data_IF_650826566228
#
_entry.id   IF_650826566228
#
_cell.length_a   1.000
_cell.length_b   1.000
_cell.length_c   1.000
_cell.angle_alpha   90.00
_cell.angle_beta   90.00
_cell.angle_gamma   90.00
#
_symmetry.space_group_name_H-M   'P 1'
#
loop_
_entity.id
_entity.type
_entity.pdbx_description
1 polymer ?
#
# COMPACT_ATOMS: atom_id res chain seq x y z
N UNK A 1 -8.90 19.68 13.13
CA UNK A 1 -8.48 18.41 12.52
C UNK A 1 -6.88 18.94 12.34
N UNK A 2 -6.02 17.80 12.23
CA UNK A 2 -4.98 17.70 12.04
C UNK A 2 -4.35 17.79 10.72
N UNK A 3 -3.43 19.20 10.14
CA UNK A 3 -3.38 18.72 9.47
C UNK A 3 -1.99 18.61 8.88
N UNK A 4 -1.61 17.82 8.20
CA UNK A 4 -0.26 17.50 7.51
C UNK A 4 0.63 18.53 6.30
N UNK A 5 1.97 18.42 6.83
CA UNK A 5 2.36 19.09 5.75
C UNK A 5 2.49 18.19 4.38
N UNK A 6 3.71 18.82 3.55
CA UNK A 6 4.28 17.66 2.47
C UNK A 6 4.75 17.02 2.90
N UNK A 7 6.00 17.36 3.75
CA UNK A 7 6.92 16.61 4.64
C UNK A 7 6.06 15.39 5.19
N UNK A 8 5.34 15.92 6.07
CA UNK A 8 4.82 14.47 6.86
C UNK A 8 3.65 13.45 5.69
N UNK A 9 3.42 14.29 4.79
CA UNK A 9 3.04 13.62 3.90
C UNK A 9 3.67 12.71 3.18
N UNK A 10 4.85 12.91 3.02
CA UNK A 10 5.93 11.92 2.72
C UNK A 10 6.06 10.97 3.37
N UNK A 11 6.19 11.50 4.65
CA UNK A 11 6.74 10.56 5.47
C UNK A 11 6.02 9.17 5.52
N UNK A 12 4.35 9.44 5.93
CA UNK A 12 2.92 8.64 6.02
C UNK A 12 3.36 7.77 4.76
N UNK A 13 4.08 8.01 3.63
CA UNK A 13 4.12 7.09 2.54
C UNK A 13 5.61 6.40 2.91
N UNK A 14 6.39 6.64 3.26
CA UNK A 14 7.98 5.82 3.15
C UNK A 14 7.48 4.11 3.55
N UNK A 15 6.63 3.63 4.54
CA UNK A 15 6.30 2.19 4.54
C UNK A 15 5.72 1.51 2.88
N UNK A 16 4.58 2.16 2.40
CA UNK A 16 4.04 1.75 0.99
C UNK A 16 5.64 1.87 -0.04
N UNK A 17 6.44 3.53 -0.08
CA UNK A 17 7.66 3.44 -0.73
C UNK A 17 8.30 1.95 -0.61
N UNK A 18 8.90 1.89 0.35
CA UNK A 18 10.02 0.68 0.95
C UNK A 18 9.47 -0.09 0.19
N UNK A 19 8.29 -0.93 0.79
CA UNK A 19 7.31 -2.04 0.37
C UNK A 19 7.43 -2.18 -0.95
N UNK A 20 7.47 -1.12 -2.05
CA UNK A 20 7.19 -1.59 -3.43
C UNK A 20 8.84 -1.32 -4.01
N UNK A 21 9.63 -0.61 -3.56
CA UNK A 21 11.10 -1.00 -3.69
C UNK A 21 11.66 -2.05 -3.36
N UNK A 22 11.44 -2.34 -2.24
CA UNK A 22 12.14 -3.79 -1.37
C UNK A 22 11.36 -5.05 -2.71
N UNK A 23 10.10 -4.84 -2.76
CA UNK A 23 9.64 -6.12 -3.73
C UNK A 23 10.25 -6.39 -4.80
N UNK A 24 10.16 -5.16 -5.58
CA UNK A 24 11.01 -4.94 -6.76
C UNK A 24 12.42 -5.08 -6.98
N UNK A 25 13.45 -5.05 -6.08
CA UNK A 25 14.72 -5.18 -5.40
C UNK A 25 14.04 -7.18 -5.39
N UNK A 26 13.78 -7.44 -4.93
CA UNK A 26 13.67 -8.87 -4.33
C UNK A 26 13.33 -9.52 -5.70
N UNK A 27 12.31 -8.89 -6.84
CA UNK A 27 11.76 -9.49 -8.11
C UNK A 27 12.90 -9.50 -8.85
N UNK A 28 14.00 -8.34 -8.94
CA UNK A 28 15.32 -8.38 -9.69
C UNK A 28 16.11 -9.39 -9.59
N UNK A 29 16.77 -9.40 -8.21
CA UNK A 29 17.86 -10.55 -7.76
C UNK A 29 17.44 -11.63 -7.51
N UNK A 30 16.29 -11.84 -7.27
CA UNK A 30 15.50 -14.06 -7.42
C UNK A 30 16.07 -14.54 -8.28
N UNK A 31 16.04 -13.68 -9.84
CA UNK A 31 16.57 -15.33 -10.97
C UNK A 31 18.04 -14.59 -11.21
N UNK A 32 19.06 -14.06 -9.94
CA UNK A 32 20.19 -13.83 -10.09
C UNK A 32 20.78 -12.86 -11.01
N UNK A 33 19.42 -11.48 -10.88
CA UNK A 33 20.14 -10.57 -11.35
C UNK A 33 19.49 -10.23 -12.94
N UNK A 34 18.69 -11.57 -13.76
CA UNK A 34 18.70 -11.30 -15.19
C UNK A 34 17.95 -10.58 -15.62
N UNK A 35 17.91 -10.14 -16.84
CA UNK A 35 17.08 -9.17 -17.79
C UNK A 35 16.01 -8.96 -17.41
N UNK A 36 14.58 -10.54 -16.79
CA UNK A 36 13.89 -10.82 -16.82
C UNK A 36 13.86 -10.59 -15.63
N UNK A 37 14.56 -10.84 -14.46
CA UNK A 37 14.24 -10.08 -13.26
C UNK A 37 13.71 -8.56 -12.84
N UNK A 38 14.90 -7.87 -13.68
CA UNK A 38 14.62 -6.12 -13.82
C UNK A 38 13.75 -5.75 -14.31
N UNK A 39 13.21 -6.46 -15.41
CA UNK A 39 11.83 -6.36 -16.01
C UNK A 39 10.96 -6.15 -15.19
N UNK A 40 10.94 -7.58 -14.67
CA UNK A 40 9.88 -7.56 -13.27
C UNK A 40 9.95 -6.85 -12.07
N UNK A 41 10.70 -6.13 -11.79
CA UNK A 41 11.16 -5.70 -10.91
C UNK A 41 10.72 -3.70 -11.74
N UNK A 42 10.68 -3.52 -12.52
CA UNK A 42 10.02 -2.87 -13.41
C UNK A 42 8.75 -2.36 -13.49
N UNK A 43 8.83 -3.49 -13.75
CA UNK A 43 6.78 -3.66 -14.00
C UNK A 43 6.29 -3.65 -12.61
N UNK A 44 6.89 -4.10 -11.73
CA UNK A 44 6.10 -4.25 -10.46
C UNK A 44 6.32 -2.56 -10.10
N UNK A 45 7.60 -1.72 -9.52
CA UNK A 45 7.25 -0.78 -9.56
C UNK A 45 5.93 0.52 -10.22
N UNK A 46 6.14 0.07 -11.12
CA UNK A 46 5.05 1.08 -12.29
C UNK A 46 3.55 0.34 -11.61
N UNK A 47 3.51 -0.90 -11.24
CA UNK A 47 2.37 -1.62 -11.06
C UNK A 47 1.92 -0.87 -9.83
N UNK A 48 2.74 -0.57 -8.53
CA UNK A 48 2.32 0.10 -7.33
C UNK A 48 2.37 1.36 -7.66
N UNK A 49 3.18 2.41 -8.52
CA UNK A 49 2.68 3.51 -8.51
C UNK A 49 1.11 3.71 -8.91
N UNK A 50 0.51 2.87 -10.38
CA UNK A 50 -0.62 2.62 -10.71
C UNK A 50 -1.55 2.49 -9.82
N UNK A 51 -1.51 1.43 -8.79
CA UNK A 51 -2.21 1.24 -7.59
C UNK A 51 -2.56 2.03 -7.05
N UNK A 52 -1.83 3.09 -6.43
CA UNK A 52 -1.37 4.50 -5.90
C UNK A 52 -2.68 5.36 -6.43
N UNK A 53 -1.86 5.48 -7.51
CA UNK A 53 -3.23 6.33 -8.55
C UNK A 53 -4.69 6.14 -8.85
N UNK A 54 -4.70 4.47 -9.09
CA UNK A 54 -6.07 3.83 -9.00
C UNK A 54 -6.58 4.18 -7.81
N UNK A 55 -6.13 4.04 -6.40
CA UNK A 55 -6.71 4.36 -5.47
C UNK A 55 -7.24 5.62 -5.19
N UNK A 56 -6.07 6.62 -5.71
CA UNK A 56 -6.77 8.00 -5.76
C UNK A 56 -7.90 8.57 -6.82
N UNK A 57 -8.11 7.63 -7.91
CA UNK A 57 -9.15 7.83 -8.79
C UNK A 57 -10.41 7.15 -8.09
N UNK A 58 -10.57 5.97 -7.40
CA UNK A 58 -11.57 5.29 -7.14
C UNK A 58 -12.26 5.01 -5.64
N UNK A 59 -11.15 5.62 -4.85
CA UNK A 59 -11.39 5.63 -3.17
C UNK A 59 -11.44 6.86 -2.86
N UNK A 60 -10.33 7.44 -3.33
CA UNK A 60 -10.20 8.88 -2.17
C UNK A 60 -11.70 10.38 -2.48
N UNK A 61 -12.17 9.98 -4.06
CA UNK A 61 -13.14 10.78 -4.06
C UNK A 61 -14.36 10.68 -2.77
N UNK A 62 -14.30 9.39 -2.26
CA UNK A 62 -15.17 9.01 -1.78
C UNK A 62 -14.87 9.01 0.19
N UNK A 63 -13.91 9.48 0.42
CA UNK A 63 -12.84 10.11 1.76
C UNK A 63 -13.41 11.05 2.27
N UNK A 64 -13.77 10.92 3.15
CA UNK A 64 -14.23 12.33 4.01
C UNK A 64 -12.81 13.76 4.12
N UNK A 65 -11.71 13.16 3.79
CA UNK A 65 -10.32 13.76 3.44
C UNK A 65 -9.99 14.50 1.98
N UNK A 66 -11.10 14.13 1.82
CA UNK A 66 -11.02 14.55 -0.03
C UNK A 66 -10.80 16.01 0.10
N UNK A 67 -9.93 17.06 -0.91
CA UNK A 67 -9.50 18.13 -0.71
C UNK A 67 -9.23 18.91 0.59
N UNK A 68 -8.44 17.81 1.36
CA UNK A 68 -8.25 18.89 2.78
C UNK A 68 -6.64 18.59 3.18
N UNK A 69 -5.84 19.25 3.95
CA UNK A 69 -4.61 18.85 4.68
C UNK A 69 -4.66 17.71 5.70
N UNK A 70 -5.37 17.26 5.89
CA UNK A 70 -5.80 16.04 6.79
C UNK A 70 -6.00 14.98 6.66
N UNK A 71 -5.55 14.13 5.31
CA UNK A 71 -4.95 13.13 5.49
C UNK A 71 -3.66 13.14 5.43
N UNK A 72 -3.18 11.95 6.24
CA UNK A 72 -1.89 11.58 6.43
C UNK A 72 -1.13 11.28 5.15
N UNK A 73 -1.95 10.84 3.99
CA UNK A 73 -1.20 10.01 2.92
C UNK A 73 -0.98 11.63 1.80
N UNK A 74 -2.05 12.59 2.20
CA UNK A 74 -2.09 13.70 1.11
C UNK A 74 -2.41 13.02 -0.26
N UNK A 75 -3.45 11.81 -0.36
CA UNK A 75 -4.06 11.70 -1.41
C UNK A 75 -5.49 12.09 -1.71
N UNK A 76 -5.88 12.46 -0.83
CA UNK A 76 -7.13 12.89 -1.07
C UNK A 76 -7.07 14.64 -1.77
N UNK A 77 -5.90 15.35 -1.62
CA UNK A 77 -5.27 16.55 -2.04
C UNK A 77 -5.43 16.27 -3.97
N UNK A 78 -4.27 15.38 -4.19
CA UNK A 78 -3.86 14.50 -5.23
C UNK A 78 -5.44 14.19 -5.76
N UNK A 79 -6.23 13.43 -5.42
CA UNK A 79 -7.40 12.78 -5.88
C UNK A 79 -8.23 14.10 -6.60
N UNK A 80 -8.68 15.16 -5.71
CA UNK A 80 -9.01 16.31 -6.14
C UNK A 80 -8.78 17.26 -7.59
N UNK A 81 -7.38 17.04 -8.03
CA UNK A 81 -7.03 17.60 -8.86
C UNK A 81 -7.96 16.50 -10.42
N UNK A 82 -7.73 15.62 -10.74
CA UNK A 82 -9.08 14.24 -11.40
C UNK A 82 -10.24 13.99 -11.07
N UNK A 83 -10.49 14.43 -9.60
CA UNK A 83 -11.59 13.59 -9.38
C UNK A 83 -13.04 14.75 -8.59
N UNK A 84 -14.00 14.82 -9.33
CA UNK A 84 -14.90 15.44 -8.11
C UNK A 84 -15.28 14.76 -6.89
N UNK A 85 -15.58 15.45 -5.99
CA UNK A 85 -15.96 14.77 -4.39
C UNK A 85 -17.22 14.02 -4.86
N UNK A 86 -17.40 13.12 -4.29
CA UNK A 86 -18.61 11.85 -4.30
C UNK A 86 -18.94 11.09 -2.75
N UNK A 87 -20.28 10.96 -2.60
CA UNK A 87 -21.37 10.60 -1.56
C UNK A 87 -20.01 9.91 -1.06
N UNK A 88 -20.22 10.02 0.42
CA UNK A 88 -19.07 9.13 1.67
C UNK A 88 -19.59 7.92 2.06
N UNK A 89 -21.03 7.82 1.73
CA UNK A 89 -21.43 6.65 2.69
C UNK A 89 -21.06 5.59 1.07
N UNK A 90 -21.01 5.76 0.15
CA UNK A 90 -20.26 4.74 -0.41
C UNK A 90 -18.73 4.43 -0.55
N UNK A 91 -18.14 5.00 0.51
CA UNK A 91 -16.68 4.75 0.67
C UNK A 91 -16.31 3.24 1.27
N UNK A 92 -17.13 2.75 2.08
CA UNK A 92 -17.05 1.31 2.37
C UNK A 92 -16.93 0.46 1.07
N UNK A 93 -17.93 0.64 0.86
CA UNK A 93 -18.19 -0.47 -1.04
C UNK A 93 -16.83 -0.06 -1.86
N UNK A 94 -16.40 1.34 -2.02
CA UNK A 94 -15.83 1.36 -3.03
C UNK A 94 -14.43 0.89 -2.69
N UNK A 95 -14.07 1.18 -1.36
CA UNK A 95 -12.86 0.53 -0.89
C UNK A 95 -12.73 -1.35 -0.98
N UNK A 96 -14.09 -1.81 -0.54
CA UNK A 96 -13.65 -3.53 -0.57
C UNK A 96 -13.39 -3.69 -2.19
N UNK A 97 -13.99 -3.01 -2.92
CA UNK A 97 -14.48 -3.18 -4.69
C UNK A 97 -12.50 -2.88 -4.96
N UNK A 98 -12.08 -1.70 -4.56
CA UNK A 98 -10.63 -0.77 -5.22
C UNK A 98 -9.70 -1.84 -4.23
N UNK A 99 -9.82 -2.32 -3.07
CA UNK A 99 -8.18 -2.61 -2.57
C UNK A 99 -7.83 -3.71 -3.15
N UNK A 100 -8.34 -4.71 -3.46
CA UNK A 100 -7.83 -6.09 -4.04
C UNK A 100 -6.76 -5.97 -5.25
N UNK A 101 -6.48 -4.43 -5.54
CA UNK A 101 -6.21 -4.22 -6.98
C UNK A 101 -4.43 -3.96 -6.55
N UNK A 102 -4.51 -3.35 -5.11
CA UNK A 102 -3.11 -3.05 -4.37
C UNK A 102 -2.35 -4.78 -4.09
N UNK A 103 -3.18 -5.62 -2.96
CA UNK A 103 -2.93 -6.51 -2.39
C UNK A 103 -1.61 -7.38 -3.01
N UNK A 104 -1.92 -7.26 -4.29
CA UNK A 104 -0.39 -8.33 -5.02
C UNK A 104 0.50 -8.09 -5.19
N UNK A 105 0.73 -6.17 -4.30
CA UNK A 105 2.41 -5.63 -3.75
C UNK A 105 2.71 -6.19 -2.49
N UNK A 106 1.77 -6.81 -2.11
CA UNK A 106 2.80 -7.67 -0.34
C UNK A 106 2.86 -9.29 -1.02
N UNK A 107 2.19 -10.09 -1.98
CA UNK A 107 2.46 -11.34 -1.92
C UNK A 107 2.97 -11.13 -3.09
N UNK A 108 3.74 -10.93 -4.15
CA UNK A 108 4.02 -11.27 -5.47
C UNK A 108 5.68 -11.27 -5.14
N UNK A 109 6.26 -10.43 -4.46
CA UNK A 109 7.59 -10.49 -4.01
C UNK A 109 7.58 -11.87 -2.74
N UNK A 110 6.89 -11.92 -2.30
CA UNK A 110 7.02 -13.77 -1.42
C UNK A 110 6.87 -14.87 -2.42
N UNK A 111 6.18 -14.49 -2.71
CA UNK A 111 5.70 -16.33 -3.83
C UNK A 111 6.78 -16.25 -5.30
N UNK A 112 7.42 -14.93 -5.21
CA UNK A 112 8.29 -15.26 -6.76
C UNK A 112 9.94 -15.50 -5.38
N UNK A 113 10.08 -14.67 -4.68
CA UNK A 113 11.46 -14.83 -3.40
C UNK A 113 11.57 -16.52 -3.14
N UNK A 114 10.40 -16.45 -2.30
CA UNK A 114 10.77 -17.93 -1.69
C UNK A 114 10.80 -18.99 -2.35
N UNK A 115 10.36 -19.79 -3.73
CA UNK A 115 11.25 -20.24 -4.10
C UNK A 115 12.30 -20.60 -4.76
N UNK A 116 12.99 -19.22 -4.89
CA UNK A 116 14.13 -18.86 -5.38
C UNK A 116 14.97 -19.13 -4.57
N UNK A 117 14.89 -18.75 -3.25
CA UNK A 117 15.70 -18.99 -1.89
C UNK A 117 15.90 -20.39 -1.72
N UNK A 118 14.64 -21.35 -1.87
CA UNK A 118 14.35 -22.71 -1.78
C UNK A 118 15.37 -23.50 -2.48
N UNK A 119 15.32 -23.49 -4.05
CA UNK A 119 15.81 -23.83 -5.00
C UNK A 119 17.34 -23.43 -5.18
N UNK A 120 17.90 -22.35 -4.76
CA UNK A 120 19.18 -21.65 -5.15
C UNK A 120 19.73 -21.04 -4.05
N UNK A 121 19.61 -21.06 -2.79
CA UNK A 121 19.74 -20.58 -1.53
C UNK A 121 20.98 -19.25 -1.72
N UNK A 122 20.37 -18.06 -1.20
CA UNK A 122 21.08 -16.97 -1.39
C UNK A 122 20.49 -16.41 0.08
N UNK A 123 22.01 -15.86 1.13
CA UNK A 123 21.46 -15.23 1.77
C UNK A 123 21.44 -13.60 1.39
N UNK A 124 21.68 -12.82 0.55
CA UNK A 124 20.91 -11.83 0.09
C UNK A 124 19.57 -11.75 0.03
N UNK A 125 18.82 -12.66 -0.64
CA UNK A 125 17.74 -12.84 -1.04
C UNK A 125 16.92 -13.26 0.20
N UNK A 126 17.30 -14.00 0.92
CA UNK A 126 16.67 -14.29 2.51
C UNK A 126 16.49 -13.04 2.67
N UNK A 127 17.77 -12.36 3.07
CA UNK A 127 17.84 -10.99 4.13
C UNK A 127 16.81 -9.94 2.85
N UNK A 128 16.63 -9.88 2.24
CA UNK A 128 15.70 -8.80 1.58
C UNK A 128 14.56 -9.49 1.77
N UNK A 129 13.80 -11.06 1.98
CA UNK A 129 12.84 -11.35 1.79
C UNK A 129 12.15 -11.04 3.20
N UNK A 130 13.11 -11.05 4.57
CA UNK A 130 12.73 -11.25 5.70
C UNK A 130 12.18 -9.51 5.72
N UNK A 131 13.36 -8.48 5.30
CA UNK A 131 13.32 -7.11 5.25
C UNK A 131 11.64 -6.80 4.82
N UNK A 132 11.33 -7.34 3.40
CA UNK A 132 9.91 -7.46 2.88
C UNK A 132 9.09 -7.81 4.03
N UNK A 133 8.97 -8.63 4.27
CA UNK A 133 8.16 -9.43 5.30
C UNK A 133 7.50 -8.30 6.31
N UNK A 134 8.76 -7.75 7.20
CA UNK A 134 8.66 -6.85 8.34
C UNK A 134 7.57 -5.78 7.72
N UNK A 135 8.52 -4.82 6.45
CA UNK A 135 8.09 -3.77 5.84
C UNK A 135 6.40 -4.34 5.61
N UNK A 136 6.32 -4.87 4.60
CA UNK A 136 4.70 -5.36 4.45
C UNK A 136 3.78 -6.04 4.85
N UNK A 137 4.22 -6.63 6.15
CA UNK A 137 3.50 -6.95 6.89
C UNK A 137 2.92 -6.45 8.15
N UNK A 138 4.18 -6.15 9.14
CA UNK A 138 4.46 -5.71 10.41
C UNK A 138 4.06 -3.92 10.17
N UNK A 139 5.60 -2.92 9.19
CA UNK A 139 5.64 -1.50 9.83
C UNK A 139 4.49 -1.11 9.21
N UNK A 140 4.26 -1.28 7.73
CA UNK A 140 2.89 -0.46 6.63
C UNK A 140 1.41 -0.69 7.55
N UNK A 141 0.77 -1.97 8.21
CA UNK A 141 -0.49 -2.11 8.71
C UNK A 141 -0.28 -1.52 9.71
N UNK A 142 0.58 -1.29 10.67
CA UNK A 142 1.23 -0.84 12.20
C UNK A 142 0.94 0.56 11.68
N UNK A 143 1.85 1.34 10.92
CA UNK A 143 2.35 2.68 10.44
C UNK A 143 0.72 3.47 10.21
N UNK A 144 -0.16 2.20 9.29
CA UNK A 144 -1.92 2.86 8.79
C UNK A 144 -2.58 2.65 9.71
N UNK A 145 -2.70 1.86 10.32
CA UNK A 145 -3.62 1.59 11.65
C UNK A 145 -3.56 2.23 12.69
N UNK A 146 -2.28 2.14 13.46
CA UNK A 146 -2.19 3.33 14.33
C UNK A 146 -1.76 4.22 14.47
N UNK A 147 -1.22 4.99 13.74
CA UNK A 147 -0.79 6.67 13.29
C UNK A 147 -1.42 7.22 12.37
N UNK A 148 -1.65 6.65 10.56
CA UNK A 148 -2.21 7.32 10.21
C UNK A 148 -4.01 7.40 10.18
N UNK A 149 -4.36 5.92 9.91
CA UNK A 149 -5.83 6.43 10.15
C UNK A 149 -6.74 6.49 11.44
N UNK A 150 -5.99 6.18 12.57
CA UNK A 150 -6.60 6.31 13.85
C UNK A 150 -7.22 7.73 13.91
N UNK A 151 -7.23 8.74 13.58
CA UNK A 151 -8.01 9.94 13.49
C UNK A 151 -8.88 9.96 12.19
N UNK A 152 -8.70 9.20 11.53
CA UNK A 152 -9.93 9.39 10.29
C UNK A 152 -11.12 9.15 10.68
N UNK A 153 -12.35 10.40 10.45
CA UNK A 153 -13.50 10.25 10.45
C UNK A 153 -13.83 9.42 9.57
N UNK A 154 -14.00 8.23 9.04
CA UNK A 154 -14.24 7.05 8.64
C UNK A 154 -14.14 5.86 8.83
N UNK A 155 -13.33 6.01 10.14
CA UNK A 155 -12.56 4.81 10.97
C UNK A 155 -13.46 3.73 11.11
N UNK A 156 -14.73 4.33 11.33
CA UNK A 156 -15.43 3.19 12.50
C UNK A 156 -16.39 2.61 10.87
N UNK A 157 -16.44 2.86 10.08
CA UNK A 157 -17.28 2.39 8.47
C UNK A 157 -15.95 1.53 7.83
N UNK A 158 -14.58 2.19 8.55
CA UNK A 158 -13.40 1.28 6.90
C UNK A 158 -12.94 0.09 6.90
N UNK A 159 -13.15 -0.72 5.83
CA UNK A 159 -12.78 -2.37 6.06
C UNK A 159 -11.41 -2.56 6.62
N UNK A 160 -10.56 -1.33 6.43
CA UNK A 160 -9.35 -1.44 6.75
C UNK A 160 -8.92 -1.59 8.32
N UNK A 161 -9.64 -0.93 8.99
CA UNK A 161 -9.79 -0.59 10.21
C UNK A 161 -10.68 -1.48 11.14
N UNK A 162 -11.67 -1.64 10.73
CA UNK A 162 -12.70 -2.67 11.41
C UNK A 162 -12.13 -4.31 11.71
N UNK A 163 -11.75 -4.16 12.95
CA UNK A 163 -11.45 -5.32 14.06
C UNK A 163 -12.19 -6.28 13.06
N UNK A 164 -12.44 -7.49 13.04
CA UNK A 164 -13.41 -8.17 12.80
C UNK A 164 -13.54 -8.87 14.52
N UNK A 165 -14.97 -8.28 14.09
CA UNK A 165 -15.79 -8.92 15.19
C UNK A 165 -15.67 -10.27 15.22
N UNK A 166 -15.11 -10.51 16.02
CA UNK A 166 -15.40 -11.96 16.38
C UNK A 166 -17.05 -12.82 16.82
N UNK A 167 -17.66 -11.75 16.58
CA UNK A 167 -19.30 -12.14 16.50
C UNK A 167 -19.98 -11.86 14.93
N UNK A 168 -19.88 -12.89 14.17
CA UNK A 168 -20.78 -12.79 13.00
C UNK A 168 -21.05 -14.78 12.87
N UNK A 169 -21.65 -15.21 13.54
CA UNK A 169 -22.97 -16.36 13.20
C UNK A 169 -21.93 -17.67 12.44
#
# INVERSE_FOLDING_TARGET
MREYSPAQELFHNIPYIGMTVLGAIVLGVAPGGSIWGIIAGIAFLIYGLAGTLWIMVFVCPYCGYWDTKACPCGYGRIAAKFRKKKPIECFSEKFKKHIPVIVPLWLIPVLVGVPFVIRSFSWTLLGLLVVFAIEAFVILPVASTKHGCKECPQRDTCPWMKKKSKNAA
#
